data_IF_714312709693
#
_entry.id   IF_714312709693
#
_cell.length_a   1.000
_cell.length_b   1.000
_cell.length_c   1.000
_cell.angle_alpha   90.00
_cell.angle_beta   90.00
_cell.angle_gamma   90.00
#
_symmetry.space_group_name_H-M   'P 1'
#
loop_
_entity.id
_entity.type
_entity.pdbx_description
1 polymer ?
#
# COMPACT_ATOMS: atom_id res chain seq x y z
N UNK A 1 10.91 12.94 4.55
CA UNK A 1 10.81 13.85 3.03
C UNK A 1 12.27 14.29 2.67
N UNK A 2 13.70 13.59 2.52
CA UNK A 2 14.97 13.86 2.51
C UNK A 2 15.35 13.72 0.92
N UNK A 3 14.53 12.51 1.03
CA UNK A 3 15.40 11.50 -0.34
C UNK A 3 14.33 11.40 -1.48
N UNK A 4 14.40 11.51 -3.20
CA UNK A 4 13.39 11.37 -3.64
C UNK A 4 14.03 10.51 -4.82
N UNK A 5 13.38 9.67 -5.24
CA UNK A 5 13.98 8.96 -6.57
C UNK A 5 12.96 9.41 -7.55
N UNK A 6 13.77 9.94 -8.82
CA UNK A 6 13.41 10.58 -9.32
C UNK A 6 13.70 9.27 -11.01
N UNK A 7 12.64 8.95 -11.05
CA UNK A 7 12.51 7.77 -12.57
C UNK A 7 12.09 8.40 -13.81
N UNK A 8 12.62 8.07 -15.03
CA UNK A 8 12.46 8.45 -16.58
C UNK A 8 12.52 7.50 -17.12
N UNK A 9 11.92 7.66 -18.62
CA UNK A 9 11.91 6.48 -19.25
C UNK A 9 12.10 6.39 -20.74
N UNK A 10 12.98 7.87 -21.28
CA UNK A 10 12.95 7.99 -22.24
C UNK A 10 13.91 8.55 -22.50
N UNK A 11 14.77 9.43 -23.85
CA UNK A 11 15.23 10.54 -23.92
C UNK A 11 14.87 11.79 -23.08
N UNK A 12 13.84 11.60 -22.52
CA UNK A 12 13.35 12.98 -21.57
C UNK A 12 14.46 12.85 -20.39
N UNK A 13 15.26 13.27 -20.55
CA UNK A 13 16.43 13.14 -19.35
C UNK A 13 15.48 14.41 -17.99
N UNK A 14 15.35 14.06 -16.50
CA UNK A 14 15.07 15.25 -16.10
C UNK A 14 15.55 16.54 -16.47
N UNK A 15 14.91 17.69 -16.87
CA UNK A 15 15.67 18.85 -17.00
C UNK A 15 16.64 19.29 -15.77
N UNK A 16 17.96 19.51 -16.11
CA UNK A 16 18.69 20.04 -15.30
C UNK A 16 18.34 20.49 -14.39
N UNK A 17 17.04 22.05 -14.40
CA UNK A 17 16.18 22.11 -13.77
C UNK A 17 15.64 22.27 -13.05
N UNK A 18 15.06 20.59 -13.08
CA UNK A 18 13.97 20.12 -12.01
C UNK A 18 14.54 19.57 -11.15
N UNK A 19 15.81 19.38 -11.28
CA UNK A 19 17.15 18.47 -10.20
C UNK A 19 17.72 19.68 -9.43
N UNK A 20 18.01 20.62 -10.26
CA UNK A 20 18.49 22.25 -9.24
C UNK A 20 17.34 22.65 -8.89
N UNK A 21 15.91 22.58 -9.01
CA UNK A 21 14.96 23.14 -8.18
C UNK A 21 14.91 22.07 -6.91
N UNK A 22 14.59 21.02 -7.18
CA UNK A 22 14.30 19.69 -6.51
C UNK A 22 15.85 19.93 -5.23
N UNK A 23 17.02 20.14 -5.40
CA UNK A 23 17.94 20.15 -4.55
C UNK A 23 17.97 21.69 -4.21
N UNK A 24 17.69 23.34 -5.01
CA UNK A 24 16.77 24.17 -3.76
C UNK A 24 16.26 24.20 -2.84
N UNK A 25 15.37 23.55 -2.62
CA UNK A 25 14.12 22.97 -1.68
C UNK A 25 15.06 22.18 -0.48
N UNK A 26 16.15 21.17 -0.65
CA UNK A 26 16.93 20.97 0.05
C UNK A 26 16.11 19.10 -0.16
N UNK A 27 16.09 18.83 -0.90
CA UNK A 27 15.58 17.54 -1.26
C UNK A 27 16.81 16.75 -1.91
N UNK A 28 17.33 15.76 -2.18
CA UNK A 28 18.07 14.77 -1.96
C UNK A 28 17.80 13.46 -3.07
N UNK A 29 18.62 13.97 -4.76
CA UNK A 29 17.78 13.21 -5.89
C UNK A 29 18.31 12.45 -6.25
N UNK A 30 17.83 10.87 -6.28
CA UNK A 30 18.56 9.85 -6.67
C UNK A 30 17.88 9.67 -8.02
N UNK A 31 18.08 9.87 -9.30
CA UNK A 31 18.10 9.52 -10.51
C UNK A 31 18.26 8.35 -11.63
N UNK A 32 17.06 7.40 -11.78
CA UNK A 32 17.06 5.92 -12.58
C UNK A 32 16.75 5.94 -14.02
N UNK A 33 17.69 5.90 -14.56
CA UNK A 33 17.64 5.88 -15.93
C UNK A 33 16.48 4.75 -16.65
N UNK A 34 16.35 3.73 -16.00
CA UNK A 34 15.65 2.15 -16.88
C UNK A 34 14.83 1.52 -15.74
N UNK A 35 14.15 0.72 -16.20
CA UNK A 35 13.53 0.20 -15.23
C UNK A 35 13.99 -1.09 -14.32
N UNK A 36 14.95 -1.39 -15.04
CA UNK A 36 16.57 -2.56 -15.27
C UNK A 36 17.23 -2.30 -13.71
N UNK A 37 17.38 -0.79 -13.74
CA UNK A 37 18.50 -0.35 -12.71
C UNK A 37 17.57 0.24 -11.47
N UNK A 38 16.14 -0.37 -11.74
CA UNK A 38 15.55 -0.30 -10.31
C UNK A 38 16.18 -1.12 -8.82
N UNK A 39 17.35 -2.25 -9.36
CA UNK A 39 18.40 -2.60 -7.98
C UNK A 39 18.68 -1.02 -7.23
N UNK A 40 17.12 -0.12 -6.32
CA UNK A 40 17.91 0.71 -5.30
C UNK A 40 18.35 -0.33 -4.17
N UNK A 41 19.66 -1.00 -3.85
CA UNK A 41 19.73 -1.87 -2.97
C UNK A 41 20.60 -0.64 -2.05
N UNK A 42 20.80 0.30 -1.98
CA UNK A 42 21.55 0.90 -1.11
C UNK A 42 21.06 2.34 -0.61
N UNK A 43 19.11 2.77 -1.30
CA UNK A 43 19.06 3.83 -0.18
C UNK A 43 17.54 3.57 -0.51
N UNK A 44 16.70 4.32 0.84
CA UNK A 44 15.20 4.08 0.82
C UNK A 44 14.85 5.46 0.79
N UNK A 45 13.89 5.99 -0.46
CA UNK A 45 13.90 7.14 -0.91
C UNK A 45 12.33 7.29 -0.19
N UNK A 46 12.15 8.54 0.08
CA UNK A 46 11.08 8.82 0.89
C UNK A 46 9.65 9.10 -0.22
N UNK A 47 10.21 8.76 -1.75
CA UNK A 47 9.11 9.06 -3.10
C UNK A 47 9.78 9.12 -4.07
N UNK A 48 8.59 9.25 -4.82
CA UNK A 48 8.96 8.66 -6.34
C UNK A 48 8.80 10.22 -7.21
N UNK A 49 9.02 10.17 -7.54
CA UNK A 49 8.97 11.27 -8.98
C UNK A 49 8.72 10.40 -10.25
N UNK A 50 7.92 10.90 -10.88
CA UNK A 50 7.60 9.77 -12.48
C UNK A 50 7.38 10.71 -13.37
N UNK A 51 8.73 11.03 -14.58
CA UNK A 51 9.15 11.44 -15.57
C UNK A 51 8.70 10.84 -16.93
N UNK A 52 7.42 10.59 -17.29
CA UNK A 52 7.12 10.34 -18.26
C UNK A 52 5.84 11.06 -19.32
N UNK A 53 5.65 10.82 -20.52
CA UNK A 53 4.35 11.33 -20.90
C UNK A 53 3.36 10.91 -20.89
N UNK A 54 1.93 11.00 -21.52
CA UNK A 54 1.09 10.82 -20.91
C UNK A 54 0.63 9.08 -21.22
N UNK A 55 1.22 9.14 -22.34
CA UNK A 55 0.77 7.62 -23.28
C UNK A 55 1.43 6.51 -22.30
N UNK A 56 2.46 7.18 -21.97
CA UNK A 56 3.70 5.79 -20.82
C UNK A 56 2.52 5.92 -19.50
N UNK A 57 2.06 7.12 -18.96
CA UNK A 57 1.92 7.04 -17.41
C UNK A 57 1.68 5.68 -16.42
N UNK A 58 0.17 5.51 -17.15
CA UNK A 58 -0.43 4.07 -16.57
C UNK A 58 0.59 2.91 -16.64
N UNK A 59 1.39 2.92 -17.68
CA UNK A 59 1.86 1.60 -18.16
C UNK A 59 3.47 1.55 -16.43
N UNK A 60 3.93 2.85 -16.32
CA UNK A 60 4.75 3.55 -15.50
C UNK A 60 4.04 3.01 -14.01
N UNK A 61 2.94 3.30 -13.95
CA UNK A 61 2.23 3.39 -12.60
C UNK A 61 2.17 2.43 -12.23
N UNK A 62 1.52 1.06 -13.17
CA UNK A 62 1.05 -0.62 -12.74
C UNK A 62 2.70 -1.15 -12.49
N UNK A 63 3.95 -0.88 -13.25
CA UNK A 63 5.09 -1.27 -13.03
C UNK A 63 5.64 -0.99 -11.38
N UNK A 64 5.50 0.84 -11.03
CA UNK A 64 5.67 1.62 -10.02
C UNK A 64 4.98 0.83 -8.75
N UNK A 65 3.43 0.51 -8.71
CA UNK A 65 2.93 -0.16 -7.84
C UNK A 65 2.75 -1.32 -7.29
N UNK A 66 3.80 -2.16 -8.19
CA UNK A 66 3.99 -3.53 -8.09
C UNK A 66 5.20 -3.91 -6.91
N UNK A 67 6.53 -2.82 -7.22
CA UNK A 67 7.38 -2.69 -6.66
C UNK A 67 7.85 -1.78 -5.66
N UNK A 68 7.21 -1.07 -5.30
CA UNK A 68 7.16 0.24 -4.37
C UNK A 68 5.86 0.24 -3.52
N UNK A 69 6.05 0.78 -2.18
CA UNK A 69 5.06 1.33 -1.66
C UNK A 69 5.22 2.45 -1.17
N UNK A 70 5.51 3.62 -2.00
CA UNK A 70 5.64 5.08 -1.96
C UNK A 70 4.51 5.87 -2.40
N UNK A 71 4.88 7.17 -1.73
CA UNK A 71 4.43 7.99 -2.46
C UNK A 71 4.86 8.21 -3.90
N UNK A 72 4.00 8.42 -5.06
CA UNK A 72 4.08 9.15 -6.80
C UNK A 72 3.74 10.20 -7.16
N UNK A 73 4.81 10.94 -7.56
CA UNK A 73 3.93 12.13 -8.19
C UNK A 73 4.57 12.40 -9.77
N UNK A 74 3.59 12.48 -10.90
CA UNK A 74 3.74 12.66 -12.07
C UNK A 74 4.63 14.24 -12.34
N UNK A 75 5.70 14.40 -12.42
CA UNK A 75 6.34 15.23 -13.36
C UNK A 75 5.66 15.49 -14.84
N UNK A 76 4.83 16.32 -14.89
CA UNK A 76 4.03 16.89 -16.49
C UNK A 76 4.86 17.48 -17.06
N UNK A 77 4.84 17.02 -18.59
CA UNK A 77 5.90 17.91 -19.60
C UNK A 77 5.15 18.56 -20.73
N UNK A 78 3.41 17.97 -20.56
CA UNK A 78 2.29 18.29 -21.29
C UNK A 78 1.30 18.92 -21.01
N UNK A 79 0.98 20.26 -21.29
CA UNK A 79 -0.20 21.23 -21.24
C UNK A 79 -1.63 20.60 -21.11
N UNK A 80 -1.92 19.60 -22.04
CA UNK A 80 -2.97 18.95 -22.40
C UNK A 80 -2.99 17.28 -21.18
N UNK A 81 -4.08 17.24 -20.62
CA UNK A 81 -4.20 16.07 -19.71
C UNK A 81 -5.49 15.57 -20.07
N UNK A 82 -6.04 14.50 -20.87
CA UNK A 82 -7.09 13.99 -21.86
C UNK A 82 -7.82 12.48 -20.79
N UNK A 83 -7.01 11.70 -20.48
CA UNK A 83 -7.25 10.35 -19.87
C UNK A 83 -7.45 10.06 -18.74
N UNK A 84 -6.74 10.83 -17.74
CA UNK A 84 -6.53 10.34 -16.41
C UNK A 84 -5.50 9.20 -16.00
N UNK A 85 -4.80 9.36 -14.60
CA UNK A 85 -4.11 8.24 -14.01
C UNK A 85 -4.78 6.85 -14.12
N UNK A 86 -4.72 5.97 -14.15
CA UNK A 86 -5.16 4.79 -13.77
C UNK A 86 -5.03 4.07 -12.47
N UNK A 87 -3.95 4.55 -11.77
CA UNK A 87 -3.69 4.49 -10.77
C UNK A 87 -3.21 5.73 -9.81
N UNK A 88 -3.18 5.57 -8.47
CA UNK A 88 -3.36 6.21 -7.74
C UNK A 88 -1.77 7.19 -7.58
N UNK A 89 -2.00 8.71 -8.32
CA UNK A 89 -0.94 9.73 -8.00
C UNK A 89 -1.25 10.49 -6.56
N UNK A 90 0.09 11.01 -6.05
CA UNK A 90 -0.43 11.99 -5.21
C UNK A 90 -0.30 13.47 -5.09
N UNK A 91 0.13 14.01 -6.58
CA UNK A 91 -0.06 15.13 -7.08
C UNK A 91 1.05 15.37 -8.53
N UNK A 92 0.51 16.16 -9.28
CA UNK A 92 1.20 16.69 -10.52
C UNK A 92 2.22 17.51 -10.31
N UNK A 93 3.52 17.85 -10.92
CA UNK A 93 4.40 18.43 -11.00
C UNK A 93 5.03 19.14 -12.28
N UNK A 94 4.73 20.25 -12.44
CA UNK A 94 5.26 20.97 -13.43
C UNK A 94 6.45 21.58 -13.58
N UNK A 95 7.45 22.38 -14.89
CA UNK A 95 8.43 22.99 -14.74
C UNK A 95 8.41 24.66 -14.52
N UNK A 96 6.93 24.65 -14.45
CA UNK A 96 6.32 26.54 -14.10
C UNK A 96 6.55 26.59 -12.69
N UNK A 97 6.40 25.74 -12.11
CA UNK A 97 6.34 25.92 -10.47
C UNK A 97 7.32 26.41 -10.08
N UNK A 98 7.25 27.17 -8.91
CA UNK A 98 8.23 27.97 -8.07
C UNK A 98 8.84 27.27 -7.18
N UNK A 99 10.00 27.02 -6.65
CA UNK A 99 10.68 26.20 -5.45
C UNK A 99 9.75 25.96 -4.16
N UNK A 100 8.49 27.23 -3.48
CA UNK A 100 7.70 26.88 -2.42
C UNK A 100 6.85 26.27 -3.55
N UNK A 101 5.86 26.53 -4.48
CA UNK A 101 5.12 25.66 -4.93
C UNK A 101 5.50 24.32 -5.28
N UNK A 102 6.65 23.84 -5.82
CA UNK A 102 6.98 22.51 -5.40
C UNK A 102 7.28 21.93 -4.50
N UNK A 103 7.54 22.71 -2.88
CA UNK A 103 7.55 22.06 -1.74
C UNK A 103 6.50 22.16 -1.12
N UNK A 104 5.11 22.92 -1.62
CA UNK A 104 3.78 22.37 -1.14
C UNK A 104 3.31 21.73 -1.87
N UNK A 105 3.68 21.24 -2.96
CA UNK A 105 3.18 19.75 -4.01
C UNK A 105 3.24 18.56 -3.40
N UNK A 106 4.98 18.27 -3.00
CA UNK A 106 5.42 17.57 -2.49
C UNK A 106 4.69 17.12 -0.81
N UNK A 107 4.45 18.02 -0.01
CA UNK A 107 4.23 17.65 1.39
C UNK A 107 2.87 17.72 1.46
N UNK A 108 2.12 18.59 0.35
CA UNK A 108 0.55 18.06 0.35
C UNK A 108 0.28 16.16 -0.28
N UNK A 109 1.21 16.21 -1.19
CA UNK A 109 1.05 14.76 -1.93
C UNK A 109 1.50 13.68 -0.78
N UNK A 110 2.41 14.00 0.16
CA UNK A 110 2.83 12.87 1.13
C UNK A 110 1.62 12.67 2.16
N UNK A 111 0.96 14.09 2.61
CA UNK A 111 -0.23 14.19 3.16
C UNK A 111 -1.18 13.08 2.96
N UNK A 112 -1.26 13.05 1.21
CA UNK A 112 -2.48 12.06 0.37
C UNK A 112 -2.21 11.23 0.64
N UNK A 113 -0.76 10.82 0.77
CA UNK A 113 -0.35 9.15 0.66
C UNK A 113 -0.69 8.28 2.24
N UNK A 114 0.01 9.42 3.05
CA UNK A 114 -0.25 8.90 4.59
C UNK A 114 -1.68 8.53 4.61
N UNK A 115 -2.59 9.47 4.45
CA UNK A 115 -3.90 9.74 4.63
C UNK A 115 -4.95 8.16 4.04
N UNK A 116 -4.55 8.21 2.42
CA UNK A 116 -4.62 6.55 2.41
C UNK A 116 -4.14 5.99 2.59
N UNK A 117 -2.79 5.19 3.12
CA UNK A 117 -2.46 4.38 3.88
C UNK A 117 -3.41 3.97 4.95
N UNK A 118 -3.56 4.82 5.32
CA UNK A 118 -4.57 4.61 6.64
C UNK A 118 -5.84 4.15 6.93
N UNK A 119 -6.12 5.08 5.64
CA UNK A 119 -7.74 3.82 5.30
C UNK A 119 -7.42 2.78 4.80
N UNK A 120 -6.21 2.65 4.40
CA UNK A 120 -6.02 1.11 3.58
C UNK A 120 -6.00 -0.24 4.82
N UNK A 121 -4.98 0.76 5.48
CA UNK A 121 -4.88 -0.63 6.75
C UNK A 121 -6.43 -0.18 7.94
N UNK A 122 -7.04 0.18 7.84
CA UNK A 122 -8.16 0.44 8.44
C UNK A 122 -8.85 -0.77 7.98
N UNK A 123 -9.42 -1.13 6.63
CA UNK A 123 -10.14 -1.42 5.52
C UNK A 123 -9.59 -2.73 6.24
N UNK A 124 -8.18 -3.20 5.84
CA UNK A 124 -7.32 -4.77 6.21
C UNK A 124 -7.30 -4.80 7.96
N UNK A 125 -7.69 -4.10 8.36
CA UNK A 125 -8.01 -4.28 10.28
C UNK A 125 -9.84 -5.06 10.45
N UNK A 126 -10.22 -3.89 9.32
CA UNK A 126 -11.79 -4.81 9.65
C UNK A 126 -11.81 -5.88 8.69
N UNK A 127 -11.34 -6.09 7.84
CA UNK A 127 -11.25 -7.58 7.14
C UNK A 127 -10.62 -8.51 7.91
N UNK A 128 -9.77 -8.49 8.38
CA UNK A 128 -9.05 -9.08 9.36
C UNK A 128 -10.25 -10.17 10.49
N UNK A 129 -10.59 -8.68 11.03
CA UNK A 129 -12.03 -8.99 12.17
C UNK A 129 -12.97 -9.96 11.99
N UNK A 130 -13.48 -9.08 10.86
CA UNK A 130 -14.58 -10.30 10.19
C UNK A 130 -14.33 -12.11 9.79
N UNK A 131 -12.94 -11.77 9.51
CA UNK A 131 -12.70 -13.24 8.74
C UNK A 131 -12.15 -13.84 10.09
N UNK A 132 -11.99 -13.57 11.34
CA UNK A 132 -11.29 -14.42 12.44
C UNK A 132 -12.78 -13.91 13.21
N UNK A 133 -13.86 -13.14 13.49
CA UNK A 133 -15.54 -13.73 13.24
C UNK A 133 -16.24 -14.63 12.94
N UNK A 134 -15.76 -15.21 11.51
CA UNK A 134 -16.46 -16.31 10.57
C UNK A 134 -15.45 -17.26 10.89
N UNK A 135 -14.31 -17.66 11.53
CA UNK A 135 -13.79 -18.84 11.84
C UNK A 135 -14.67 -18.91 13.22
N UNK A 136 -14.41 -18.09 14.35
CA UNK A 136 -15.05 -18.45 15.65
C UNK A 136 -16.70 -18.75 15.43
N UNK A 137 -17.23 -18.03 14.36
CA UNK A 137 -18.95 -18.56 14.33
C UNK A 137 -18.33 -20.10 13.78
N UNK A 138 -18.07 -20.87 12.59
CA UNK A 138 -17.65 -21.96 12.30
C UNK A 138 -17.32 -22.97 13.16
N UNK A 139 -15.88 -22.46 14.27
CA UNK A 139 -16.03 -23.55 15.20
C UNK A 139 -17.09 -23.65 16.18
N UNK A 140 -17.53 -23.03 16.77
CA UNK A 140 -19.04 -22.93 17.41
C UNK A 140 -19.94 -23.87 16.73
N UNK A 141 -20.05 -23.97 15.48
CA UNK A 141 -21.30 -24.52 15.24
C UNK A 141 -20.47 -26.24 14.84
N UNK A 142 -19.03 -26.26 14.59
CA UNK A 142 -18.43 -27.49 14.61
C UNK A 142 -18.68 -27.87 16.13
N UNK A 143 -18.03 -27.42 17.30
CA UNK A 143 -18.60 -28.10 18.37
C UNK A 143 -19.92 -28.65 19.16
N UNK A 144 -20.70 -27.44 18.42
CA UNK A 144 -22.23 -27.86 18.44
C UNK A 144 -22.73 -28.63 18.24
N UNK A 145 -22.18 -29.50 17.55
CA UNK A 145 -22.61 -30.83 16.55
C UNK A 145 -21.46 -32.01 16.69
N UNK A 146 -20.89 -31.94 17.08
CA UNK A 146 -19.60 -32.62 17.33
C UNK A 146 -20.00 -32.80 18.75
N UNK A 147 -20.05 -32.24 19.48
CA UNK A 147 -20.13 -32.50 21.08
C UNK A 147 -21.38 -32.10 21.91
N UNK A 148 -21.89 -31.74 21.26
CA UNK A 148 -23.59 -31.44 21.93
C UNK A 148 -23.59 -29.89 22.52
N UNK A 149 -22.84 -29.55 23.12
CA UNK A 149 -22.88 -28.56 23.75
C UNK A 149 -23.83 -27.48 23.29
N UNK A 150 -24.12 -26.59 23.68
CA UNK A 150 -24.96 -25.48 23.71
C UNK A 150 -24.17 -24.06 22.92
N UNK A 151 -24.43 -22.90 22.04
CA UNK A 151 -23.76 -22.17 21.63
C UNK A 151 -22.89 -21.54 22.36
N UNK A 152 -23.80 -21.23 23.54
CA UNK A 152 -23.05 -20.13 24.21
C UNK A 152 -21.93 -21.03 25.65
N UNK A 153 -22.08 -22.10 25.64
CA UNK A 153 -21.14 -23.18 25.80
C UNK A 153 -19.52 -23.19 24.94
N UNK A 154 -20.08 -23.64 23.68
CA UNK A 154 -18.95 -23.45 22.73
C UNK A 154 -18.45 -22.07 22.83
N UNK A 155 -18.75 -20.99 22.70
CA UNK A 155 -18.06 -19.66 22.76
C UNK A 155 -17.31 -19.51 23.80
N UNK A 156 -17.96 -19.96 25.35
CA UNK A 156 -16.71 -20.03 26.54
C UNK A 156 -15.84 -21.17 26.47
N UNK A 157 -16.24 -22.29 25.64
CA UNK A 157 -15.09 -23.13 25.36
C UNK A 157 -13.71 -22.78 24.58
N UNK A 158 -14.03 -22.11 23.25
CA UNK A 158 -13.26 -20.95 22.55
C UNK A 158 -12.60 -20.03 23.59
N UNK A 159 -13.14 -19.41 23.95
CA UNK A 159 -12.47 -18.13 24.89
C UNK A 159 -11.37 -18.86 25.91
N UNK A 160 -11.85 -19.76 26.79
CA UNK A 160 -11.11 -20.24 27.92
C UNK A 160 -9.84 -20.94 26.86
N UNK A 161 -9.71 -21.56 26.12
CA UNK A 161 -9.29 -22.54 25.74
C UNK A 161 -7.82 -21.60 24.68
N UNK A 162 -8.75 -20.16 24.22
CA UNK A 162 -7.27 -19.53 23.72
C UNK A 162 -7.00 -18.39 25.18
N UNK A 163 -7.23 -17.94 26.31
CA UNK A 163 -6.69 -17.16 27.56
C UNK A 163 -5.83 -18.88 27.97
N UNK A 164 -5.88 -20.13 28.22
CA UNK A 164 -5.08 -20.75 29.02
C UNK A 164 -3.89 -20.94 27.21
N UNK A 165 -4.22 -21.14 26.55
CA UNK A 165 -2.82 -21.26 24.96
C UNK A 165 -2.36 -19.86 24.86
N UNK A 166 -2.69 -18.55 25.46
CA UNK A 166 -2.29 -17.61 25.16
C UNK A 166 -2.28 -17.07 23.90
N UNK A 167 -3.41 -17.17 23.21
CA UNK A 167 -3.51 -16.83 21.80
C UNK A 167 -4.98 -16.83 21.68
N UNK A 168 -4.82 -15.80 20.59
CA UNK A 168 -6.39 -15.27 20.21
C UNK A 168 -7.27 -15.88 19.70
N UNK A 169 -8.67 -15.85 20.33
CA UNK A 169 -9.75 -17.07 19.69
C UNK A 169 -9.83 -17.36 18.68
N UNK A 170 -9.75 -16.77 17.36
CA UNK A 170 -9.21 -17.16 15.76
C UNK A 170 -8.51 -17.97 15.30
N UNK A 171 -7.44 -17.93 16.56
CA UNK A 171 -6.40 -19.34 16.32
C UNK A 171 -6.65 -20.59 16.34
N UNK A 172 -7.29 -20.39 18.06
CA UNK A 172 -7.59 -21.72 18.69
C UNK A 172 -9.34 -22.12 17.40
N UNK A 173 -9.88 -21.05 16.99
CA UNK A 173 -11.09 -21.31 16.17
C UNK A 173 -10.66 -22.10 14.85
N UNK A 174 -9.49 -21.47 14.26
CA UNK A 174 -9.24 -22.34 12.78
C UNK A 174 -9.15 -23.42 13.20
N UNK A 175 -7.91 -23.69 14.23
CA UNK A 175 -7.07 -25.07 14.50
C UNK A 175 -8.51 -26.50 14.48
N UNK A 176 -9.65 -25.77 15.22
CA UNK A 176 -10.96 -26.56 15.34
C UNK A 176 -11.54 -26.86 13.58
N UNK A 177 -11.52 -25.85 13.12
CA UNK A 177 -11.61 -25.69 11.90
C UNK A 177 -11.03 -26.14 10.73
N UNK A 178 -9.73 -26.52 11.20
CA UNK A 178 -8.98 -27.35 10.07
C UNK A 178 -8.82 -28.96 10.54
N UNK A 179 -9.12 -29.16 11.48
CA UNK A 179 -9.09 -30.32 12.18
C UNK A 179 -10.45 -30.41 11.55
N UNK A 180 -11.50 -30.26 12.16
CA UNK A 180 -13.09 -31.24 12.21
C UNK A 180 -13.94 -30.84 10.86
N UNK A 181 -13.68 -29.70 9.84
CA UNK A 181 -14.15 -29.18 9.54
C UNK A 181 -14.21 -30.48 8.17
N UNK A 182 -13.29 -30.84 7.06
CA UNK A 182 -13.19 -31.97 6.26
C UNK A 182 -13.84 -33.02 6.52
N UNK A 183 -14.13 -33.35 8.25
CA UNK A 183 -14.83 -34.78 8.48
C UNK A 183 -16.76 -34.24 8.73
N UNK A 184 -17.27 -32.48 8.20
CA UNK A 184 -18.22 -31.89 8.73
C UNK A 184 -19.22 -31.79 7.08
N UNK A 185 -18.24 -31.88 6.02
CA UNK A 185 -18.68 -31.11 4.52
C UNK A 185 -18.80 -32.87 3.95
N UNK A 186 -18.79 -33.86 4.46
CA UNK A 186 -18.77 -35.13 3.85
C UNK A 186 -20.71 -35.78 3.96
#
# INVERSE_FOLDING_TARGET
>A
MKSLLVFFSDSCQPAAHMIDCLNAIGMDVISVYEAEDLTVKTYEPDGIILCCTEQRLNVWLDVLARQFELPVWWWCQSSGFMTGPAHHIEGILTSSMSPPELQWALVVGLNNYENRRSVQRQIEQLQEKLDERKLIERAKGILVKTTGMSEDEAFKYLRNKAMKERKKMAAISSTIVDLYGPLMER
#
